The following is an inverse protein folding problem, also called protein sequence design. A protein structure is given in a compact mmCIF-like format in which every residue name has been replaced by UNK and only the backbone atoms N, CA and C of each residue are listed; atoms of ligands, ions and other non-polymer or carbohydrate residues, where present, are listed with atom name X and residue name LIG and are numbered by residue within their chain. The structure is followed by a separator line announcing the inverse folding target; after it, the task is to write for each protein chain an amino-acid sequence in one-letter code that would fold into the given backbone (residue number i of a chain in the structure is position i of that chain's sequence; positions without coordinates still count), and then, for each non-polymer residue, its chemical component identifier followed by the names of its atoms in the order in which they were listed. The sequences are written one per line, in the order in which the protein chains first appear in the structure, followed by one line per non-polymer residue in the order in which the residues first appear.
data_IF_178972135670
#
_entry.id   IF_178972135670
#
_cell.length_a   1.000
_cell.length_b   1.000
_cell.length_c   1.000
_cell.angle_alpha   90.00
_cell.angle_beta   90.00
_cell.angle_gamma   90.00
#
_symmetry.space_group_name_H-M   'P 1'
#
loop_
_entity.id
_entity.type
_entity.pdbx_description
1 polymer ?
#
# COMPACT_ATOMS: atom_id res chain seq x y z
N UNK A 1 14.08 -1.50 -7.62
CA UNK A 1 13.79 -1.64 -6.71
C UNK A 1 13.52 -0.74 -5.82
N UNK A 2 11.81 -0.30 -5.16
CA UNK A 2 11.33 0.18 -4.27
C UNK A 2 12.12 0.27 -3.38
N UNK A 3 12.93 1.98 -2.64
CA UNK A 3 13.43 1.52 -1.08
C UNK A 3 13.05 2.98 -0.66
N UNK A 4 12.51 3.35 0.54
CA UNK A 4 12.51 3.95 1.22
C UNK A 4 13.92 4.83 1.94
N UNK A 5 13.83 6.09 2.22
CA UNK A 5 14.74 6.53 3.03
C UNK A 5 14.59 6.17 4.55
N UNK A 6 15.42 5.41 5.08
CA UNK A 6 15.42 5.36 7.02
C UNK A 6 16.69 5.62 7.58
N UNK A 7 16.25 6.60 8.43
CA UNK A 7 17.12 7.11 9.34
C UNK A 7 17.64 5.94 10.46
N UNK A 8 19.27 5.97 10.96
CA UNK A 8 19.55 5.38 12.08
C UNK A 8 18.04 5.03 13.29
N UNK A 9 17.46 6.04 13.58
CA UNK A 9 16.82 5.36 14.69
C UNK A 9 15.36 4.65 14.11
N UNK A 10 15.13 4.70 12.80
CA UNK A 10 13.66 4.17 12.01
C UNK A 10 14.46 2.77 11.93
N UNK A 11 15.65 2.58 11.22
CA UNK A 11 16.11 1.40 10.96
C UNK A 11 16.23 0.16 12.47
N UNK A 12 16.55 0.83 13.51
CA UNK A 12 16.41 0.16 14.71
C UNK A 12 15.05 -0.07 15.38
N UNK A 13 14.05 0.56 14.99
CA UNK A 13 12.95 0.60 14.95
C UNK A 13 12.27 -0.81 14.18
N UNK A 14 12.47 -0.69 13.25
CA UNK A 14 12.23 -1.70 12.25
C UNK A 14 13.01 -3.00 12.64
N UNK A 15 14.16 -2.85 12.94
CA UNK A 15 14.86 -4.05 13.28
C UNK A 15 14.23 -5.10 15.16
N UNK A 16 13.79 -3.77 16.18
CA UNK A 16 13.55 -4.21 17.47
C UNK A 16 11.73 -4.99 16.95
N UNK A 17 10.94 -4.42 16.03
CA UNK A 17 9.64 -4.78 15.53
C UNK A 17 9.71 -6.35 14.59
N UNK A 18 10.93 -6.62 14.06
CA UNK A 18 11.20 -8.03 13.09
C UNK A 18 11.50 -9.01 14.71
N UNK A 19 12.21 -8.43 15.81
CA UNK A 19 12.52 -9.51 16.60
C UNK A 19 11.57 -9.56 17.62
N UNK A 20 10.46 -8.91 17.51
CA UNK A 20 9.21 -8.71 18.53
C UNK A 20 8.30 -9.14 17.91
N UNK A 21 8.41 -9.75 16.88
CA UNK A 21 7.17 -9.89 15.71
C UNK A 21 6.86 -11.49 16.69
N UNK A 22 5.51 -11.98 16.60
CA UNK A 22 4.64 -12.57 17.23
C UNK A 22 4.69 -13.94 16.90
N UNK A 23 5.51 -14.84 17.27
CA UNK A 23 5.69 -16.53 16.93
C UNK A 23 4.40 -17.05 16.60
N UNK A 24 3.63 -16.78 17.06
CA UNK A 24 2.39 -17.13 16.42
C UNK A 24 1.86 -16.97 15.19
N UNK A 25 1.89 -15.71 15.11
CA UNK A 25 1.44 -15.09 13.29
C UNK A 25 2.03 -16.33 12.46
N UNK A 26 1.44 -16.60 11.34
CA UNK A 26 1.04 -17.21 10.47
C UNK A 26 2.00 -17.17 9.48
N UNK A 27 2.64 -15.62 9.58
CA UNK A 27 3.84 -14.77 8.74
C UNK A 27 5.49 -14.44 9.96
N UNK A 28 4.93 -15.72 10.74
CA UNK A 28 6.30 -15.77 12.02
C UNK A 28 7.71 -16.41 10.71
N UNK A 29 7.27 -17.31 10.57
CA UNK A 29 8.46 -17.77 9.74
C UNK A 29 9.36 -17.27 8.04
N UNK A 30 8.21 -16.21 7.52
CA UNK A 30 8.47 -15.48 6.69
C UNK A 30 9.45 -14.32 7.48
N UNK A 31 8.99 -13.77 8.47
CA UNK A 31 9.19 -12.65 8.92
C UNK A 31 10.88 -13.09 9.73
N UNK A 32 11.67 -14.34 9.99
CA UNK A 32 12.45 -14.62 10.71
C UNK A 32 13.26 -15.04 9.31
N UNK A 33 12.75 -15.59 7.88
CA UNK A 33 13.70 -16.04 6.96
C UNK A 33 13.92 -15.19 6.12
N UNK A 34 13.03 -13.75 5.74
CA UNK A 34 13.67 -12.68 5.14
C UNK A 34 14.04 -11.73 5.72
N UNK A 35 13.94 -11.36 7.16
CA UNK A 35 14.23 -10.42 7.79
C UNK A 35 13.40 -9.33 7.34
N UNK A 36 12.61 -9.53 7.20
CA UNK A 36 11.08 -8.15 6.55
C UNK A 36 10.42 -8.59 8.08
N UNK A 37 9.70 -6.98 8.08
CA UNK A 37 8.70 -6.53 8.17
C UNK A 37 7.39 -6.53 7.55
N UNK A 38 6.08 -7.29 7.87
CA UNK A 38 5.10 -7.24 7.00
C UNK A 38 4.20 -6.08 7.41
N UNK A 39 4.37 -5.22 5.96
CA UNK A 39 3.73 -4.56 6.17
C UNK A 39 1.69 -4.57 5.36
N UNK A 40 1.70 -4.85 4.41
CA UNK A 40 0.60 -5.31 3.67
C UNK A 40 0.05 -6.82 3.65
N UNK A 41 -0.82 -7.64 4.23
CA UNK A 41 -1.04 -9.07 3.79
C UNK A 41 -1.63 -8.77 2.82
N UNK A 42 -1.57 -9.37 1.46
CA UNK A 42 -2.88 -9.58 0.45
C UNK A 42 -3.11 -11.44 0.18
N UNK A 43 -4.28 -11.74 -0.59
CA UNK A 43 -4.43 -13.18 -0.69
C UNK A 43 -3.44 -13.72 -1.22
N UNK A 44 -2.20 -13.78 -2.49
CA UNK A 44 -1.12 -14.30 -2.87
C UNK A 44 0.22 -13.81 -2.62
N UNK A 45 0.14 -12.47 -1.78
CA UNK A 45 1.49 -12.09 -1.01
C UNK A 45 1.81 -11.19 -0.21
N UNK A 46 2.31 -11.13 0.23
CA UNK A 46 2.92 -10.14 1.12
C UNK A 46 3.86 -9.04 1.18
N UNK A 47 3.89 -8.11 1.38
CA UNK A 47 4.61 -6.77 1.24
C UNK A 47 4.99 -6.53 2.45
N UNK A 48 6.46 -6.16 2.38
CA UNK A 48 7.10 -6.07 3.67
C UNK A 48 8.16 -4.88 3.80
N UNK A 49 8.92 -4.69 4.55
CA UNK A 49 10.29 -3.71 4.90
C UNK A 49 11.44 -4.28 5.52
N UNK A 50 12.44 -4.16 4.87
CA UNK A 50 13.62 -4.53 5.39
C UNK A 50 14.14 -3.42 6.70
N UNK A 51 15.04 -3.62 7.51
CA UNK A 51 15.59 -2.68 8.07
C UNK A 51 16.69 -1.72 7.44
N UNK A 52 16.91 -1.78 6.36
CA UNK A 52 17.67 -1.00 5.26
C UNK A 52 17.06 -0.22 4.16
N UNK A 53 15.19 -0.34 4.75
CA UNK A 53 14.16 0.64 4.26
C UNK A 53 13.50 -0.23 2.66
N UNK A 54 14.69 -1.26 2.04
CA UNK A 54 14.11 -1.80 1.11
C UNK A 54 12.50 -2.61 1.09
N UNK A 55 11.62 -2.03 0.28
CA UNK A 55 10.23 -2.43 0.19
C UNK A 55 10.18 -4.02 -0.79
N UNK A 56 9.83 -5.11 -0.46
CA UNK A 56 10.01 -6.37 -0.89
C UNK A 56 8.55 -7.17 -0.94
N UNK A 57 8.43 -8.22 -1.49
CA UNK A 57 6.69 -8.56 -1.63
C UNK A 57 7.94 -10.31 -1.49
N UNK A 58 7.05 -11.26 -1.13
CA UNK A 58 7.34 -12.92 -0.89
C UNK A 58 5.73 -12.97 -1.24
N UNK A 59 5.74 -14.42 -1.60
CA UNK A 59 4.65 -15.03 -2.19
C UNK A 59 4.26 -16.17 -0.54
N UNK A 60 3.13 -15.88 -0.43
CA UNK A 60 2.47 -16.46 1.11
C UNK A 60 1.97 -17.94 0.02
N UNK A 61 1.47 -18.04 -0.90
CA UNK A 61 1.16 -19.14 -1.28
C UNK A 61 1.95 -20.33 -2.38
N UNK A 62 3.36 -19.86 -2.31
CA UNK A 62 4.04 -20.67 -2.77
C UNK A 62 4.35 -20.65 -4.18
N UNK A 63 3.57 -19.44 -5.05
CA UNK A 63 3.58 -19.09 -6.30
C UNK A 63 5.07 -18.87 -6.95
N UNK A 64 5.83 -18.81 -5.43
CA UNK A 64 7.16 -18.62 -5.81
C UNK A 64 8.59 -17.91 -4.92
N UNK A 65 9.58 -18.56 -4.62
CA UNK A 65 10.63 -18.26 -3.98
C UNK A 65 11.29 -17.35 -3.71
N UNK A 66 11.39 -16.72 -2.83
CA UNK A 66 12.78 -15.62 -2.10
C UNK A 66 12.10 -14.64 -2.35
N UNK A 67 12.54 -13.30 -2.30
CA UNK A 67 12.22 -12.00 -1.91
C UNK A 67 12.06 -11.34 -3.35
N UNK A 68 10.88 -10.64 -4.11
CA UNK A 68 11.08 -9.65 -4.99
C UNK A 68 11.02 -8.49 -4.43
N UNK A 69 11.19 -7.58 -5.50
CA UNK A 69 10.98 -6.34 -5.31
C UNK A 69 9.50 -5.53 -5.56
N UNK A 70 9.03 -5.02 -4.30
CA UNK A 70 7.64 -5.15 -4.34
C UNK A 70 7.19 -4.32 -5.45
N UNK A 71 5.82 -4.38 -6.32
CA UNK A 71 5.13 -3.45 -7.53
C UNK A 71 4.96 -1.92 -6.05
N UNK A 72 5.89 -0.84 -7.35
CA UNK A 72 5.95 0.24 -6.66
C UNK A 72 4.78 0.86 -6.73
N UNK A 73 3.19 0.62 -7.55
CA UNK A 73 2.05 1.30 -7.29
C UNK A 73 1.71 1.14 -6.02
N UNK A 74 1.77 -0.17 -5.40
CA UNK A 74 1.54 -0.72 -3.47
C UNK A 74 2.37 -0.32 -2.57
N UNK A 75 3.80 0.58 -3.00
CA UNK A 75 4.41 0.92 -1.56
C UNK A 75 3.75 1.56 -0.73
N UNK A 76 3.01 2.38 -1.36
CA UNK A 76 2.51 3.83 -0.34
C UNK A 76 1.25 3.06 0.63
N UNK A 77 0.33 2.21 -0.08
CA UNK A 77 -0.65 1.74 0.75
C UNK A 77 0.07 0.63 1.63
N UNK A 78 0.93 0.08 1.31
CA UNK A 78 2.10 -1.04 2.22
C UNK A 78 2.63 -0.36 3.69
N UNK A 79 3.09 1.15 3.36
CA UNK A 79 3.33 2.02 4.56
C UNK A 79 2.23 2.37 5.55
N UNK A 80 1.12 3.03 4.74
CA UNK A 80 0.36 3.31 4.92
C UNK A 80 -0.65 2.20 6.30
N UNK A 81 -0.99 0.85 5.44
CA UNK A 81 -1.43 -0.13 6.41
C UNK A 81 -0.75 -0.52 7.24
N UNK A 82 0.89 -0.75 7.66
CA UNK A 82 1.66 -0.94 8.32
C UNK A 82 1.90 -0.09 9.54
N UNK A 83 2.02 1.44 9.33
CA UNK A 83 1.43 2.32 10.18
C UNK A 83 0.25 2.63 11.12
N UNK A 84 -0.47 1.57 10.42
CA UNK A 84 -2.12 1.08 11.78
C UNK A 84 -1.48 0.64 12.52
N UNK A 85 -0.71 -0.46 12.16
CA UNK A 85 -0.11 -1.55 13.17
C UNK A 85 0.75 -1.16 13.94
N UNK A 86 2.22 -0.43 13.35
CA UNK A 86 2.81 0.02 13.74
C UNK A 86 2.93 1.52 13.47
N UNK A 87 2.68 2.44 14.69
CA UNK A 87 2.19 4.11 14.66
C UNK A 87 3.67 4.82 14.54
N UNK A 88 5.19 3.89 14.97
CA UNK A 88 6.06 4.45 14.63
C UNK A 88 6.82 4.54 13.08
N UNK A 89 6.05 3.89 12.00
CA UNK A 89 6.14 3.95 10.91
C UNK A 89 5.67 4.47 9.85
N UNK A 90 4.84 5.84 10.65
CA UNK A 90 4.52 6.66 10.11
C UNK A 90 5.37 7.63 9.34
N UNK A 91 5.89 8.13 9.94
CA UNK A 91 7.56 8.51 9.31
C UNK A 91 8.34 8.28 8.18
N UNK A 92 7.85 6.97 7.56
CA UNK A 92 8.25 6.67 6.44
C UNK A 92 7.06 6.57 5.44
N UNK A 93 5.96 6.81 5.40
CA UNK A 93 5.13 7.89 4.79
C UNK A 93 5.45 9.23 3.59
N UNK A 94 5.71 9.16 2.53
CA UNK A 94 5.95 10.34 1.89
C UNK A 94 5.21 11.55 2.45
N UNK A 95 5.86 12.47 2.67
CA UNK A 95 4.89 13.84 3.00
C UNK A 95 4.22 14.71 1.49
N UNK A 96 2.76 14.97 2.03
CA UNK A 96 2.31 15.61 0.88
C UNK A 96 2.92 16.18 0.03
N UNK A 97 3.39 16.33 -1.36
CA UNK A 97 3.77 16.86 -1.78
C UNK A 97 3.23 18.59 -2.64
N UNK A 98 3.45 19.15 -2.37
CA UNK A 98 3.10 20.74 -2.36
C UNK A 98 1.82 20.85 -3.72
N UNK A 99 2.22 20.04 -4.97
CA UNK A 99 1.35 19.69 -6.08
C UNK A 99 0.24 18.97 -5.67
N UNK A 100 -0.28 18.13 -4.59
CA UNK A 100 -1.18 17.16 -4.62
C UNK A 100 -2.10 17.91 -4.24
N UNK A 101 -2.94 17.32 -4.78
CA UNK A 101 -4.69 17.63 -4.53
C UNK A 101 -5.15 16.79 -3.48
N UNK A 102 -6.39 17.31 -2.75
CA UNK A 102 -7.04 16.70 -1.55
C UNK A 102 -7.46 15.32 -2.38
N UNK A 103 -7.66 14.19 -1.92
CA UNK A 103 -8.49 13.09 -2.47
C UNK A 103 -10.06 13.47 -2.82
N UNK A 104 -10.38 13.50 -3.77
CA UNK A 104 -12.15 13.67 -4.20
C UNK A 104 -13.10 12.27 -3.76
N UNK A 105 -12.66 11.30 -3.40
CA UNK A 105 -13.35 10.31 -2.95
C UNK A 105 -13.40 9.96 -1.10
N UNK A 106 -12.65 10.50 -0.76
CA UNK A 106 -12.25 10.17 0.65
C UNK A 106 -12.06 11.65 1.13
N UNK A 107 -12.07 12.82 1.04
CA UNK A 107 -12.38 14.27 0.97
C UNK A 107 -10.68 14.62 1.96
N UNK A 108 -9.67 13.99 2.08
CA UNK A 108 -8.11 14.20 2.69
C UNK A 108 -8.53 12.71 4.32
N UNK A 109 -9.29 12.30 4.25
CA UNK A 109 -9.13 11.14 5.53
C UNK A 109 -8.27 9.74 4.97
N UNK A 110 -8.07 9.56 4.17
CA UNK A 110 -7.33 8.58 3.32
C UNK A 110 -8.82 7.53 3.48
N UNK A 111 -9.81 7.23 3.63
CA UNK A 111 -10.61 6.19 4.41
C UNK A 111 -11.90 6.25 3.64
N UNK A 112 -12.21 5.51 2.66
CA UNK A 112 -14.03 5.43 2.29
C UNK A 112 -14.91 5.29 3.15
N UNK A 113 -16.02 6.50 3.03
CA UNK A 113 -17.20 6.62 3.93
C UNK A 113 -18.23 5.77 3.66
N UNK A 114 -18.41 5.26 4.70
CA UNK A 114 -19.57 4.13 4.53
C UNK A 114 -19.12 2.41 4.42
N UNK A 115 -17.86 2.45 4.68
CA UNK A 115 -17.28 1.09 4.55
C UNK A 115 -16.89 0.71 6.25
N UNK A 116 -17.99 -0.28 6.91
CA UNK A 116 -17.38 -0.88 8.19
C UNK A 116 -16.12 -1.34 8.52
N UNK A 117 -16.14 -1.16 9.63
CA UNK A 117 -14.82 -1.37 10.22
C UNK A 117 -14.08 -2.25 10.27
N UNK A 118 -14.72 -3.22 10.19
CA UNK A 118 -13.77 -4.69 10.33
C UNK A 118 -13.57 -4.80 8.41
N UNK A 119 -13.88 -4.63 7.39
CA UNK A 119 -13.52 -4.41 6.47
C UNK A 119 -12.80 -3.13 6.15
N UNK A 120 -12.78 -2.20 6.11
CA UNK A 120 -12.12 -0.60 6.07
C UNK A 120 -10.75 -0.68 5.70
N UNK A 121 -9.95 -1.86 6.30
CA UNK A 121 -8.71 -2.05 5.71
C UNK A 121 -8.32 -2.98 4.71
N UNK A 122 -9.42 -4.24 4.49
CA UNK A 122 -8.97 -4.53 3.29
C UNK A 122 -9.51 -3.49 1.61
N UNK A 123 -10.89 -2.42 1.99
CA UNK A 123 -10.91 -1.74 1.05
C UNK A 123 -10.28 -0.25 1.09
N UNK A 124 -8.99 -0.14 -0.09
CA UNK A 124 -8.38 0.83 -0.58
C UNK A 124 -8.91 1.80 -0.49
N UNK A 125 -8.71 3.14 -0.15
CA UNK A 125 -9.28 4.11 -1.23
C UNK A 125 -8.06 4.53 -2.42
N UNK A 126 -8.28 5.29 -3.01
CA UNK A 126 -7.71 5.83 -4.55
C UNK A 126 -6.65 6.09 -4.35
N UNK A 127 -6.54 7.21 -3.10
CA UNK A 127 -4.96 7.61 -2.74
C UNK A 127 -4.27 7.00 -1.63
N UNK A 128 -4.53 5.21 -1.49
CA UNK A 128 -4.20 4.41 -0.85
C UNK A 128 -3.62 4.93 0.40
N UNK A 129 -4.85 5.63 0.79
CA UNK A 129 -4.90 5.92 2.29
C UNK A 129 -3.70 6.85 2.78
N UNK A 130 -3.28 7.77 1.87
CA UNK A 130 -2.39 9.13 2.06
C UNK A 130 -3.28 10.48 2.31
N UNK A 131 -4.76 9.69 1.36
CA UNK A 131 -5.87 11.41 1.91
C UNK A 131 -5.35 12.53 0.72
N UNK A 132 -4.67 12.20 -0.09
CA UNK A 132 -4.51 13.26 -0.88
C UNK A 132 -3.74 12.39 -2.54
N UNK A 133 -3.97 13.19 -4.03
CA UNK A 133 -3.35 12.45 -5.37
C UNK A 133 -2.26 13.65 -5.65
N UNK A 134 -1.39 13.00 -6.62
CA UNK A 134 -0.95 13.52 -7.17
C UNK A 134 -1.44 14.11 -8.49
N UNK A 135 -1.27 15.48 -9.34
CA UNK A 135 -1.92 15.67 -10.26
C UNK A 135 -1.85 14.51 -11.62
N UNK A 136 -0.83 14.15 -12.02
CA UNK A 136 -0.87 13.14 -13.05
C UNK A 136 -1.77 12.19 -12.99
N UNK A 137 -2.00 11.31 -11.51
CA UNK A 137 -2.66 10.84 -10.93
C UNK A 137 -4.57 11.05 -11.37
N UNK A 138 -4.92 12.47 -10.98
CA UNK A 138 -5.84 12.65 -11.10
C UNK A 138 -6.23 13.40 -12.45
N UNK A 139 -5.54 13.70 -13.47
CA UNK A 139 -5.83 13.46 -15.09
C UNK A 139 -5.89 12.05 -15.38
N UNK A 140 -5.00 10.92 -15.36
CA UNK A 140 -5.56 9.79 -16.01
C UNK A 140 -6.59 9.20 -15.37
N UNK A 141 -7.13 9.62 -13.93
CA UNK A 141 -8.42 9.36 -13.45
C UNK A 141 -9.43 9.85 -13.96
N UNK A 142 -9.49 11.13 -14.27
CA UNK A 142 -10.42 12.12 -15.00
C UNK A 142 -10.52 11.66 -15.98
N UNK A 143 -9.71 11.16 -16.93
CA UNK A 143 -9.55 10.57 -18.29
C UNK A 143 -10.30 8.77 -18.34
N UNK A 144 -9.94 8.55 -17.04
CA UNK A 144 -10.78 7.32 -17.55
C UNK A 144 -12.31 7.13 -17.26
N UNK A 145 -12.47 7.83 -15.95
CA UNK A 145 -13.56 8.24 -15.88
C UNK A 145 -15.02 9.06 -16.90
N UNK A 146 -13.96 9.88 -17.49
CA UNK A 146 -14.32 10.08 -19.08
C UNK A 146 -14.80 9.62 -20.30
N UNK A 147 -13.84 8.59 -20.35
CA UNK A 147 -13.97 7.14 -21.36
C UNK A 147 -15.30 6.07 -20.66
N UNK A 148 -15.27 5.99 -19.21
CA UNK A 148 -15.87 5.13 -19.24
C UNK A 148 -17.90 5.65 -18.83
N UNK A 149 -17.72 7.20 -18.76
CA UNK A 149 -19.21 7.54 -19.21
C UNK A 149 -19.18 8.06 -20.44
N UNK A 150 -18.62 7.52 -21.77
CA UNK A 150 -18.68 7.36 -23.05
C UNK A 150 -18.69 6.35 -23.67
N UNK A 151 -18.32 4.98 -22.82
CA UNK A 151 -18.81 3.74 -23.49
C UNK A 151 -20.22 3.03 -23.33
N UNK A 152 -20.94 3.38 -22.69
CA UNK A 152 -22.95 3.17 -22.98
C UNK A 152 -22.90 3.79 -24.34
N UNK A 153 -22.29 4.47 -24.64
CA UNK A 153 -22.55 5.31 -26.01
C UNK A 153 -22.09 4.47 -27.15
N UNK A 154 -21.10 3.37 -26.98
CA UNK A 154 -20.90 2.96 -28.09
C UNK A 154 -21.12 1.22 -27.95
N UNK A 155 -21.81 0.85 -26.91
CA UNK A 155 -22.47 -0.52 -27.34
C UNK A 155 -23.90 -0.30 -27.85
N UNK A 156 -24.61 0.75 -28.04
CA UNK A 156 -25.58 1.06 -28.69
C UNK A 156 -25.49 0.93 -30.39
N UNK A 157 -24.65 0.96 -30.47
CA UNK A 157 -24.56 1.28 -32.22
C UNK A 157 -24.26 0.19 -33.20
N UNK A 158 -24.29 -1.46 -32.22
CA UNK A 158 -24.17 -2.45 -33.07
C UNK A 158 -25.58 -3.28 -32.53
N UNK A 159 -26.63 -2.79 -33.01
CA UNK A 159 -27.44 -3.77 -33.16
C UNK A 159 -28.50 -3.76 -34.56
N UNK A 160 -28.26 -5.67 -35.19
CA UNK A 160 -29.68 -5.20 -35.95
C UNK A 160 -30.76 -5.03 -35.30
#
# INVERSE_FOLDING_TARGET
MSRVAVSKSQMRTIRDLIAAFPSESPHSAYVAQHGALPLYVSWGATIGITPKGKIVEWSTEGDYEGLRPADPSWVISALVQGSKKWPALTALIPPRPPTAHTCPDCHGTGRIHGVPENIADGVGCSCRGVGWIEPQVEERRSMLSRLRDRLPRLRRRDGP
#
